data_IF_517702329320
#
_entry.id   IF_517702329320
#
_cell.length_a   1.000
_cell.length_b   1.000
_cell.length_c   1.000
_cell.angle_alpha   90.00
_cell.angle_beta   90.00
_cell.angle_gamma   90.00
#
_symmetry.space_group_name_H-M   'P 1'
#
loop_
_entity.id
_entity.type
_entity.pdbx_description
1 polymer ?
#
# COMPACT_ATOMS: atom_id res chain seq x y z
N UNK A 1 -6.77 38.07 -5.16
CA UNK A 1 -5.38 36.89 -4.94
C UNK A 1 -6.02 35.42 -3.80
N UNK A 2 -5.66 34.73 -4.58
CA UNK A 2 -6.14 33.68 -3.45
C UNK A 2 -4.53 33.25 -2.69
N UNK A 3 -4.52 32.89 -1.50
CA UNK A 3 -3.80 32.65 -0.43
C UNK A 3 -3.64 31.09 -0.05
N UNK A 4 -2.59 30.40 0.00
CA UNK A 4 -2.42 29.03 0.80
C UNK A 4 -3.11 29.27 2.05
N UNK A 5 -4.31 28.21 2.05
CA UNK A 5 -4.99 28.07 3.37
C UNK A 5 -4.25 27.42 5.00
N UNK A 6 -2.68 27.22 4.54
CA UNK A 6 -1.96 26.55 5.04
C UNK A 6 -1.13 27.80 5.66
N UNK A 7 -0.47 28.24 5.04
CA UNK A 7 0.72 29.00 5.37
C UNK A 7 0.67 30.60 5.02
N UNK A 8 -0.84 31.16 4.47
CA UNK A 8 -0.97 32.27 4.06
C UNK A 8 0.14 33.06 2.85
N UNK A 9 0.93 31.90 2.19
CA UNK A 9 1.58 32.39 0.52
C UNK A 9 0.39 32.85 -0.37
N UNK A 10 1.00 34.27 -1.07
CA UNK A 10 0.21 34.20 -1.64
C UNK A 10 0.24 32.61 -3.65
N UNK A 11 -1.05 32.76 -3.78
CA UNK A 11 -0.90 31.47 -5.14
C UNK A 11 -1.34 32.34 -6.36
N UNK A 12 -0.79 31.73 -7.32
CA UNK A 12 -0.43 32.37 -8.98
C UNK A 12 -1.70 31.42 -9.66
N UNK A 13 -2.61 30.36 -8.67
CA UNK A 13 -3.57 29.55 -9.29
C UNK A 13 -4.51 29.72 -8.59
N UNK A 14 -5.83 28.80 -9.19
CA UNK A 14 -6.98 28.44 -8.36
C UNK A 14 -6.61 27.39 -7.32
N UNK A 15 -5.65 27.10 -6.90
CA UNK A 15 -5.28 26.12 -5.92
C UNK A 15 -5.73 27.03 -4.28
N UNK A 16 -5.41 25.58 -3.66
CA UNK A 16 -6.29 25.78 -2.11
C UNK A 16 -4.88 25.51 -1.13
N UNK A 17 -3.79 24.92 -1.66
CA UNK A 17 -2.48 25.22 -0.83
C UNK A 17 -1.09 25.28 -1.75
N UNK A 18 -0.27 25.97 -1.48
CA UNK A 18 1.22 26.33 -2.38
C UNK A 18 2.02 24.83 -2.53
N UNK A 19 2.77 24.87 -3.34
CA UNK A 19 3.58 24.02 -3.38
C UNK A 19 4.22 23.20 -2.63
N UNK A 20 5.25 24.14 -1.68
CA UNK A 20 5.67 23.85 -0.24
C UNK A 20 4.93 22.89 0.48
N UNK A 21 4.02 23.76 0.98
CA UNK A 21 2.99 23.05 1.88
C UNK A 21 2.04 21.36 1.34
N UNK A 22 2.28 21.54 -0.26
CA UNK A 22 1.56 20.36 -0.69
C UNK A 22 2.89 19.37 -0.51
N UNK A 23 3.73 19.86 -0.59
CA UNK A 23 5.06 18.61 -0.22
C UNK A 23 5.19 18.47 1.36
N UNK A 24 4.61 19.28 2.09
CA UNK A 24 4.53 19.12 3.81
C UNK A 24 4.21 18.54 4.26
N UNK A 25 2.50 18.19 3.26
CA UNK A 25 1.16 17.35 4.21
C UNK A 25 2.27 16.39 5.13
N UNK A 26 2.27 16.49 6.55
CA UNK A 26 2.19 15.51 7.25
C UNK A 26 1.92 14.29 6.69
N UNK A 27 2.28 13.44 6.71
CA UNK A 27 1.65 11.73 6.40
C UNK A 27 0.46 11.55 7.32
N UNK A 28 -0.20 11.34 6.28
CA UNK A 28 -1.74 10.94 7.04
C UNK A 28 -1.64 9.67 8.33
N UNK A 29 -2.25 10.09 9.43
CA UNK A 29 -2.52 9.13 10.41
C UNK A 29 -3.38 7.74 10.44
N UNK A 30 -2.39 6.67 10.15
CA UNK A 30 -3.56 5.35 9.47
C UNK A 30 -2.99 4.68 10.58
N UNK A 31 -4.19 3.68 11.42
CA UNK A 31 -4.35 2.78 12.16
C UNK A 31 -3.41 1.91 11.76
N UNK A 32 -2.42 1.26 12.87
CA UNK A 32 -1.78 0.11 12.73
C UNK A 32 -2.50 -0.94 11.85
N UNK A 33 -3.81 -1.34 12.62
CA UNK A 33 -4.02 -2.46 11.91
C UNK A 33 -4.41 -2.10 10.64
N UNK A 34 -4.72 -1.04 9.65
CA UNK A 34 -4.96 -0.94 8.13
C UNK A 34 -3.14 -1.16 7.59
N UNK A 35 -2.16 -0.26 8.16
CA UNK A 35 -1.09 -0.42 8.10
C UNK A 35 -0.74 -2.02 8.07
N UNK A 36 -0.59 -2.92 8.61
CA UNK A 36 -0.19 -3.99 8.44
C UNK A 36 -0.98 -4.78 7.89
N UNK A 37 -2.18 -4.61 7.51
CA UNK A 37 -2.56 -5.43 6.36
C UNK A 37 -2.82 -4.85 4.74
N UNK A 38 -2.48 -3.97 4.74
CA UNK A 38 -1.72 -3.46 3.57
C UNK A 38 -0.70 -4.45 3.26
N UNK A 39 0.39 -3.95 4.53
CA UNK A 39 1.59 -4.91 4.45
C UNK A 39 1.73 -6.34 4.40
N UNK A 40 0.78 -6.70 4.73
CA UNK A 40 0.14 -8.27 4.63
C UNK A 40 0.27 -8.59 3.38
N UNK A 41 -0.90 -7.94 2.65
CA UNK A 41 -1.13 -8.19 1.26
C UNK A 41 0.36 -8.03 0.14
N UNK A 42 0.84 -6.98 0.87
CA UNK A 42 2.43 -7.16 -0.24
C UNK A 42 2.78 -8.61 0.03
N UNK A 43 3.50 -8.72 1.46
CA UNK A 43 4.10 -10.05 1.31
C UNK A 43 3.36 -11.53 0.94
N UNK A 44 2.24 -11.51 1.35
CA UNK A 44 1.60 -12.86 0.50
C UNK A 44 1.53 -12.34 -1.25
N UNK A 45 1.61 -11.65 -2.00
CA UNK A 45 1.53 -11.04 -3.01
C UNK A 45 3.17 -11.35 -3.72
N UNK A 46 3.82 -11.55 -3.22
CA UNK A 46 5.28 -11.56 -3.00
C UNK A 46 5.64 -12.77 -2.74
N UNK A 47 4.79 -14.10 -2.45
CA UNK A 47 5.22 -15.22 -2.43
C UNK A 47 5.11 -16.24 -3.23
N UNK A 48 3.91 -15.59 -4.43
CA UNK A 48 4.33 -16.07 -6.13
C UNK A 48 5.51 -15.79 -7.11
N UNK A 49 5.94 -17.07 -7.68
CA UNK A 49 6.77 -16.44 -8.15
C UNK A 49 6.46 -15.68 -9.52
N UNK A 50 7.00 -15.42 -9.99
CA UNK A 50 6.38 -14.55 -11.62
C UNK A 50 6.62 -15.18 -12.97
N UNK A 51 7.59 -16.20 -12.58
CA UNK A 51 8.08 -16.81 -14.24
C UNK A 51 7.37 -18.46 -14.05
N UNK A 52 7.40 -18.96 -12.64
CA UNK A 52 6.72 -20.35 -12.71
C UNK A 52 5.74 -20.89 -12.51
N UNK A 53 4.59 -19.27 -11.78
CA UNK A 53 3.91 -19.57 -11.30
C UNK A 53 3.61 -20.50 -10.07
N UNK A 54 4.70 -21.06 -9.49
CA UNK A 54 4.54 -21.73 -7.65
C UNK A 54 4.75 -20.26 -7.04
N UNK A 55 4.47 -21.33 -5.75
CA UNK A 55 4.49 -20.46 -4.85
C UNK A 55 5.90 -21.12 -3.74
N UNK A 56 6.91 -20.16 -3.55
CA UNK A 56 8.06 -20.90 -3.03
C UNK A 56 8.72 -19.15 -2.66
N UNK A 57 8.18 -18.47 -2.83
CA UNK A 57 9.14 -16.75 -2.37
C UNK A 57 8.74 -16.87 -1.02
N UNK A 58 10.31 -16.21 -0.60
CA UNK A 58 10.04 -16.04 0.46
C UNK A 58 10.44 -14.52 0.96
N UNK A 59 9.94 -13.67 1.84
CA UNK A 59 9.90 -11.87 2.06
C UNK A 59 10.20 -12.45 3.38
N UNK A 60 11.27 -11.01 3.64
CA UNK A 60 11.98 -10.74 5.25
C UNK A 60 11.46 -9.65 4.90
N UNK A 61 11.04 -9.04 6.49
CA UNK A 61 10.51 -7.79 6.49
C UNK A 61 10.71 -7.52 8.18
N UNK A 62 11.65 -6.55 8.51
CA UNK A 62 12.30 -5.92 9.66
C UNK A 62 12.80 -7.41 10.47
N UNK A 63 13.50 -8.25 9.85
CA UNK A 63 13.67 -9.09 10.23
C UNK A 63 13.07 -10.48 10.73
N UNK A 64 12.06 -10.54 10.48
CA UNK A 64 10.89 -12.03 10.18
C UNK A 64 10.49 -12.37 8.98
N UNK A 65 10.87 -13.15 9.10
CA UNK A 65 11.10 -14.38 7.51
C UNK A 65 9.60 -14.64 7.73
N UNK A 66 8.35 -15.02 6.40
CA UNK A 66 7.57 -14.78 5.66
C UNK A 66 7.26 -15.99 4.59
N UNK A 67 6.59 -17.25 4.43
CA UNK A 67 6.44 -17.92 3.78
C UNK A 67 5.31 -18.42 4.03
N UNK A 68 4.62 -19.10 2.93
CA UNK A 68 3.67 -20.18 2.22
C UNK A 68 2.86 -20.32 3.40
N UNK A 69 3.47 -21.34 4.41
CA UNK A 69 3.79 -21.86 5.33
C UNK A 69 3.27 -20.88 6.60
N UNK A 70 3.79 -19.74 6.66
CA UNK A 70 3.36 -18.38 7.81
C UNK A 70 1.52 -18.45 7.42
N UNK A 71 1.07 -18.56 6.54
CA UNK A 71 -0.12 -18.48 6.01
C UNK A 71 -1.09 -19.45 6.05
N UNK A 72 -0.57 -20.29 6.05
CA UNK A 72 -1.46 -21.78 6.06
C UNK A 72 -1.44 -22.06 5.05
N UNK A 73 -0.56 -21.84 3.44
CA UNK A 73 -1.26 -22.02 2.53
C UNK A 73 -0.47 -23.38 1.97
N UNK A 74 -1.29 -24.48 1.30
CA UNK A 74 -0.43 -24.91 1.11
C UNK A 74 -0.01 -25.44 -0.77
N UNK A 75 -1.55 -24.85 -1.30
CA UNK A 75 -1.86 -24.55 -2.66
C UNK A 75 -1.82 -23.51 -3.48
N UNK A 76 -1.75 -23.35 -4.54
CA UNK A 76 -2.04 -21.99 -5.30
C UNK A 76 -3.66 -21.81 -5.55
N UNK A 77 -4.42 -22.36 -5.04
CA UNK A 77 -5.81 -22.49 -5.11
C UNK A 77 -6.17 -21.59 -3.41
N UNK A 78 -5.16 -21.92 -2.60
CA UNK A 78 -5.28 -21.73 -1.45
C UNK A 78 -5.06 -20.15 -1.24
N UNK A 79 -4.12 -19.74 -2.20
CA UNK A 79 -3.06 -18.67 -2.25
C UNK A 79 -4.13 -17.71 -3.16
N UNK A 80 -4.35 -18.08 -4.07
CA UNK A 80 -5.48 -17.14 -5.11
C UNK A 80 -6.86 -16.69 -4.02
N UNK A 81 -7.32 -17.93 -3.46
CA UNK A 81 -8.76 -17.25 -2.20
C UNK A 81 -7.99 -16.36 -1.89
N UNK A 82 -7.21 -16.48 -1.24
CA UNK A 82 -6.21 -15.55 -0.57
C UNK A 82 -6.16 -14.19 -0.56
N UNK A 83 -5.59 -14.11 -1.82
CA UNK A 83 -4.97 -12.91 -2.17
C UNK A 83 -6.52 -12.45 -2.98
N UNK A 84 -7.94 -13.08 -3.47
CA UNK A 84 -9.00 -11.86 -3.96
C UNK A 84 -9.53 -11.35 -2.52
N UNK A 85 -9.43 -12.44 -1.31
CA UNK A 85 -9.64 -11.95 -0.02
C UNK A 85 -9.76 -10.45 0.68
N UNK A 86 -8.40 -10.72 0.59
CA UNK A 86 -7.33 -9.18 0.35
C UNK A 86 -7.48 -8.09 -0.59
N UNK A 87 -7.65 -8.56 -1.86
CA UNK A 87 -7.87 -7.54 -3.37
C UNK A 87 -9.32 -6.70 -2.86
N UNK A 88 -10.69 -7.36 -2.34
CA UNK A 88 -11.99 -7.51 -1.85
C UNK A 88 -11.87 -6.58 -0.77
N UNK A 89 -11.09 -6.62 0.39
CA UNK A 89 -10.66 -6.02 1.18
C UNK A 89 -10.03 -4.25 1.11
N UNK A 90 -9.12 -4.56 0.11
CA UNK A 90 -8.59 -3.18 -0.20
C UNK A 90 -9.33 -2.44 -0.94
N UNK A 91 -10.21 -2.87 -2.35
CA UNK A 91 -10.98 -2.29 -2.88
C UNK A 91 -12.18 -1.60 -2.07
N UNK A 92 -13.21 -2.28 -0.36
CA UNK A 92 -14.11 -1.67 0.36
C UNK A 92 -13.34 -0.82 1.07
N UNK A 93 -11.89 -0.84 1.29
CA UNK A 93 -11.14 0.40 2.01
C UNK A 93 -10.19 1.17 1.73
N UNK A 94 -11.07 1.85 0.12
CA UNK A 94 -9.85 2.70 -0.34
C UNK A 94 -9.51 3.54 0.24
N UNK A 95 -9.78 4.58 1.10
CA UNK A 95 -9.20 5.62 1.12
C UNK A 95 -8.33 5.22 2.30
N UNK A 96 -8.60 4.36 3.00
CA UNK A 96 -8.12 4.25 4.00
C UNK A 96 -6.36 3.45 4.32
N UNK A 97 -6.60 2.72 2.57
CA UNK A 97 -5.58 1.95 1.82
C UNK A 97 -4.74 2.80 1.41
N UNK A 98 -5.12 4.07 0.67
CA UNK A 98 -5.09 4.83 -0.20
C UNK A 98 -3.60 5.97 0.81
N UNK A 99 -4.11 6.15 2.13
CA UNK A 99 -3.29 6.63 3.19
C UNK A 99 -2.44 5.40 3.54
N UNK A 100 -2.44 4.97 4.00
CA UNK A 100 -1.53 3.32 4.30
C UNK A 100 -0.31 3.08 3.06
N UNK A 101 -0.66 3.24 1.66
CA UNK A 101 0.01 3.27 0.46
C UNK A 101 1.14 4.26 0.50
N UNK A 102 0.75 5.54 1.25
CA UNK A 102 2.01 7.05 1.32
C UNK A 102 3.00 6.57 2.54
N UNK A 103 3.05 5.86 3.51
CA UNK A 103 3.83 5.35 3.97
C UNK A 103 4.66 3.91 3.77
N UNK A 104 3.90 3.36 3.15
CA UNK A 104 4.73 2.29 2.32
C UNK A 104 5.21 2.65 1.14
N UNK A 105 5.27 3.30 0.86
CA UNK A 105 5.94 3.69 -0.29
C UNK A 105 7.36 3.74 -0.85
N UNK A 106 8.19 4.66 0.36
CA UNK A 106 9.42 4.31 0.47
C UNK A 106 10.16 2.92 0.55
N UNK A 107 9.35 1.78 1.21
CA UNK A 107 9.68 1.25 1.17
C UNK A 107 9.29 -0.53 0.38
N UNK A 108 8.10 -0.01 -0.17
CA UNK A 108 7.52 -0.72 -1.14
C UNK A 108 6.86 0.09 -2.78
N UNK A 109 8.03 0.81 -3.35
CA UNK A 109 7.82 1.46 -4.52
C UNK A 109 6.98 0.47 -5.68
N UNK A 110 7.20 -0.20 -5.84
CA UNK A 110 6.77 -1.28 -6.77
C UNK A 110 5.47 -1.64 -6.33
N UNK A 111 5.14 -2.69 -5.56
CA UNK A 111 4.09 -3.19 -5.01
C UNK A 111 2.96 -1.81 -4.68
N UNK A 112 3.33 -0.76 -3.88
CA UNK A 112 2.53 0.15 -3.95
C UNK A 112 1.79 1.10 -5.63
N UNK A 113 2.75 0.85 -6.06
CA UNK A 113 2.41 1.10 -7.43
C UNK A 113 1.25 0.14 -8.42
N UNK A 114 1.55 -1.04 -8.32
CA UNK A 114 1.10 -2.10 -8.60
C UNK A 114 -0.85 -1.85 -7.76
N UNK A 115 -1.06 -1.89 -6.60
CA UNK A 115 -2.03 -1.41 -6.36
C UNK A 115 -2.66 -0.42 -6.38
N UNK A 116 -2.34 0.90 -6.66
CA UNK A 116 -2.42 2.06 -7.30
C UNK A 116 -3.20 2.03 -8.52
N UNK A 117 -2.29 0.59 -9.60
CA UNK A 117 -3.25 0.55 -10.28
C UNK A 117 -3.80 -0.62 -11.32
N UNK A 118 -3.79 -1.64 -10.27
CA UNK A 118 -4.73 -2.68 -10.71
C UNK A 118 -5.77 -3.21 -9.55
N UNK A 119 -5.87 -2.20 -8.89
CA UNK A 119 -6.66 -2.70 -7.40
C UNK A 119 -7.72 -1.35 -7.15
N UNK A 120 -6.87 -0.61 -6.73
CA UNK A 120 -7.30 0.53 -6.40
C UNK A 120 -8.55 1.31 -7.88
#
# INVERSE_FOLDING_TARGET
MTTCLNCGTPLGSGSTCCYHCQGDRAAPTVSTEVRERVERYFILSSLKCANCDEIHGTVTVDGARYTAAYFSIETIEEWNNRMQDEEEWLRANKSAVEDALIILEPEWPQTVAAVRSHIL
#
